data_IF_976547811093
#
_entry.id   IF_976547811093
#
_cell.length_a   1.000
_cell.length_b   1.000
_cell.length_c   1.000
_cell.angle_alpha   90.00
_cell.angle_beta   90.00
_cell.angle_gamma   90.00
#
_symmetry.space_group_name_H-M   'P 1'
#
loop_
_entity.id
_entity.type
_entity.pdbx_description
1 polymer ?
#
# COMPACT_ATOMS: atom_id res chain seq x y z
N UNK A 1 -4.79 -0.04 6.83
CA UNK A 1 -6.02 -0.39 6.08
C UNK A 1 -7.07 -0.62 6.60
N UNK A 2 -8.28 -0.41 6.24
CA UNK A 2 -9.89 -0.35 6.61
C UNK A 2 -10.66 -1.06 5.71
N UNK A 3 -11.81 -2.27 5.98
CA UNK A 3 -12.65 -2.31 5.85
C UNK A 3 -14.15 -2.20 6.21
N UNK A 4 -15.08 -1.69 5.21
CA UNK A 4 -16.67 -1.52 5.96
C UNK A 4 -16.97 -1.76 4.51
N UNK A 5 -18.87 -1.80 5.12
CA UNK A 5 -19.67 -2.51 4.47
C UNK A 5 -20.89 -2.71 4.95
N UNK A 6 -21.94 -2.91 4.00
CA UNK A 6 -23.46 -3.35 4.54
C UNK A 6 -23.52 -4.79 4.36
N UNK A 7 -24.30 -5.86 4.73
CA UNK A 7 -24.68 -7.00 4.29
C UNK A 7 -26.42 -7.15 4.46
N UNK A 8 -26.76 -7.60 3.86
CA UNK A 8 -28.50 -7.41 3.61
C UNK A 8 -28.81 -8.81 3.16
N UNK A 9 -29.80 -8.97 3.18
CA UNK A 9 -30.54 -10.26 2.50
C UNK A 9 -31.17 -10.08 1.04
N UNK A 10 -31.83 -10.96 0.34
CA UNK A 10 -32.15 -11.01 -1.02
C UNK A 10 -33.66 -10.05 -0.91
N UNK A 11 -33.89 -9.82 -0.26
CA UNK A 11 -35.01 -8.21 -0.20
C UNK A 11 -34.46 -6.93 0.18
N UNK A 12 -33.04 -7.05 -0.18
CA UNK A 12 -32.04 -5.79 0.56
C UNK A 12 -32.77 -5.30 2.15
N UNK A 13 -33.21 -6.25 2.94
CA UNK A 13 -33.35 -5.64 4.09
C UNK A 13 -31.45 -6.13 5.08
N UNK A 14 -31.34 -5.18 5.96
CA UNK A 14 -30.40 -5.53 6.54
C UNK A 14 -30.39 -6.54 7.51
N UNK A 15 -29.72 -7.19 7.53
CA UNK A 15 -29.17 -8.57 8.32
C UNK A 15 -28.28 -7.83 10.00
N UNK A 16 -28.29 -8.16 10.53
CA UNK A 16 -28.24 -7.61 12.22
C UNK A 16 -27.43 -8.56 12.85
N UNK A 17 -26.11 -8.24 13.27
CA UNK A 17 -25.79 -9.24 14.53
C UNK A 17 -24.77 -10.59 13.35
N UNK A 18 -25.18 -10.08 11.90
CA UNK A 18 -23.92 -10.92 10.91
C UNK A 18 -22.40 -10.80 10.90
N UNK A 19 -21.77 -11.91 11.51
CA UNK A 19 -20.33 -12.13 11.82
C UNK A 19 -19.36 -11.75 10.61
N UNK A 20 -18.42 -10.99 10.63
CA UNK A 20 -17.55 -10.76 9.39
C UNK A 20 -16.27 -10.87 9.61
N UNK A 21 -15.76 -11.97 9.43
CA UNK A 21 -14.52 -12.04 9.61
C UNK A 21 -13.47 -12.05 8.52
N UNK A 22 -12.16 -11.41 8.58
CA UNK A 22 -11.07 -11.63 7.73
C UNK A 22 -10.08 -11.82 7.87
N UNK A 23 -9.03 -12.06 6.87
CA UNK A 23 -7.82 -13.65 7.65
C UNK A 23 -7.16 -13.09 6.56
N UNK A 24 -6.06 -12.17 6.98
CA UNK A 24 -4.70 -12.35 5.93
C UNK A 24 -3.44 -13.28 6.56
N UNK A 25 -4.04 -13.89 4.42
CA UNK A 25 -3.25 -15.08 4.39
C UNK A 25 -2.17 -15.39 4.51
N UNK A 26 -1.09 -14.57 4.00
CA UNK A 26 0.33 -14.33 4.68
C UNK A 26 0.39 -14.74 6.02
N UNK A 27 0.46 -14.12 6.67
CA UNK A 27 0.60 -14.09 8.23
C UNK A 27 -0.50 -14.39 8.83
N UNK A 28 -1.83 -14.87 8.69
CA UNK A 28 -2.84 -15.60 9.36
C UNK A 28 -3.53 -14.96 10.47
N UNK A 29 -3.01 -13.71 10.62
CA UNK A 29 -3.89 -12.38 11.14
C UNK A 29 -5.44 -12.22 11.20
N UNK A 30 -6.11 -12.36 11.95
CA UNK A 30 -7.66 -12.02 11.92
C UNK A 30 -8.23 -11.07 12.29
N UNK A 31 -9.04 -10.56 11.71
CA UNK A 31 -10.14 -9.22 12.09
C UNK A 31 -11.00 -9.70 12.18
N UNK A 32 -11.98 -9.41 13.09
CA UNK A 32 -13.69 -9.34 12.87
C UNK A 32 -14.22 -8.16 13.63
N UNK A 33 -16.01 -8.29 13.06
CA UNK A 33 -16.71 -7.22 13.64
C UNK A 33 -18.00 -8.23 13.50
N UNK A 34 -18.82 -7.53 14.06
CA UNK A 34 -20.63 -7.89 13.81
C UNK A 34 -21.29 -6.39 13.07
N UNK A 35 -22.05 -6.95 12.04
CA UNK A 35 -22.92 -5.79 11.59
C UNK A 35 -24.10 -5.55 12.49
N UNK A 36 -24.15 -4.14 12.88
CA UNK A 36 -24.84 -3.19 13.72
C UNK A 36 -26.73 -3.78 13.04
N UNK A 37 -26.88 -2.25 13.49
CA UNK A 37 -29.20 -3.02 13.57
C UNK A 37 -29.32 -1.84 11.91
N UNK A 38 -28.21 -1.48 11.22
CA UNK A 38 -28.65 -1.01 9.81
C UNK A 38 -27.63 -2.40 8.95
N UNK A 39 -27.07 -2.82 8.99
CA UNK A 39 -26.14 -4.08 8.68
C UNK A 39 -25.22 -3.75 8.31
N UNK A 40 -24.83 -2.45 9.02
CA UNK A 40 -23.72 -1.69 8.40
C UNK A 40 -22.26 -2.48 9.17
N UNK A 41 -20.77 -2.78 8.82
CA UNK A 41 -19.75 -3.46 9.61
C UNK A 41 -18.67 -2.17 9.10
N UNK A 42 -17.60 -1.98 9.98
CA UNK A 42 -16.43 -1.38 9.94
C UNK A 42 -15.10 -2.24 10.54
N UNK A 43 -14.10 -2.67 10.05
CA UNK A 43 -12.91 -3.36 10.74
C UNK A 43 -12.00 -2.16 10.35
N UNK A 44 -10.88 -1.97 11.40
CA UNK A 44 -10.42 -0.90 11.12
C UNK A 44 -8.85 -1.77 11.43
N UNK A 45 -7.58 -0.61 11.55
CA UNK A 45 -6.41 -1.25 11.82
C UNK A 45 -5.43 -2.80 10.90
N UNK A 46 -6.47 -2.59 9.91
CA UNK A 46 -6.46 -3.96 9.21
C UNK A 46 -5.05 -3.79 8.62
N UNK A 47 -3.86 -4.92 8.33
CA UNK A 47 -2.50 -4.78 7.48
C UNK A 47 -3.08 -4.39 6.21
N UNK A 48 -2.22 -3.52 5.52
CA UNK A 48 -1.69 -3.35 3.39
C UNK A 48 -1.67 -4.69 3.38
N UNK A 49 -2.23 -4.49 1.56
CA UNK A 49 -1.73 -5.71 0.90
C UNK A 49 -2.60 -6.80 1.17
N UNK A 50 -2.47 -8.40 1.10
CA UNK A 50 -3.26 -9.38 1.07
C UNK A 50 -2.32 -10.55 0.18
N UNK A 51 -3.27 -11.75 0.17
CA UNK A 51 -4.51 -11.43 0.14
C UNK A 51 -5.22 -11.86 1.12
N UNK A 52 -6.42 -11.27 1.34
CA UNK A 52 -7.24 -11.90 2.32
C UNK A 52 -8.23 -12.43 1.82
N UNK A 53 -9.03 -13.13 2.70
CA UNK A 53 -10.14 -14.31 3.23
C UNK A 53 -10.91 -13.81 3.97
N UNK A 54 -11.93 -12.97 3.60
CA UNK A 54 -13.38 -12.68 4.11
C UNK A 54 -14.25 -13.45 4.07
N UNK A 55 -15.04 -13.73 4.98
CA UNK A 55 -15.80 -14.84 5.45
C UNK A 55 -17.20 -13.87 6.26
N UNK A 56 -18.57 -13.89 5.60
CA UNK A 56 -19.61 -13.45 6.16
C UNK A 56 -20.46 -14.61 6.53
N UNK A 57 -20.72 -14.70 7.50
CA UNK A 57 -21.90 -15.68 8.64
C UNK A 57 -22.79 -14.80 8.95
N UNK A 58 -24.16 -16.13 8.86
CA UNK A 58 -25.49 -15.47 9.64
C UNK A 58 -26.22 -16.53 10.23
N UNK A 59 -26.83 -16.84 11.21
CA UNK A 59 -27.56 -17.79 11.23
C UNK A 59 -28.84 -18.51 10.71
N UNK A 60 -28.94 -19.12 9.78
CA UNK A 60 -30.36 -19.27 8.89
C UNK A 60 -29.98 -18.77 7.18
N UNK A 61 -28.66 -18.34 7.17
CA UNK A 61 -27.60 -17.76 5.75
C UNK A 61 -27.08 -18.40 5.34
N UNK A 62 -26.71 -18.68 3.94
CA UNK A 62 -25.80 -19.37 3.13
C UNK A 62 -24.71 -18.98 3.56
N UNK A 63 -23.07 -18.93 3.89
CA UNK A 63 -21.81 -18.24 4.16
C UNK A 63 -21.67 -18.15 3.03
N UNK A 64 -21.43 -16.82 2.92
CA UNK A 64 -20.47 -16.08 1.61
C UNK A 64 -18.73 -15.86 1.82
N UNK A 65 -17.90 -16.50 0.99
CA UNK A 65 -16.45 -16.22 1.38
C UNK A 65 -15.72 -15.48 0.14
N UNK A 66 -15.23 -14.37 0.25
CA UNK A 66 -13.93 -13.87 -0.56
C UNK A 66 -13.00 -13.96 -0.31
N UNK A 67 -12.11 -13.98 -1.86
CA UNK A 67 -10.66 -14.49 -1.65
C UNK A 67 -10.35 -13.69 -2.71
N UNK A 68 -8.60 -13.12 -2.22
CA UNK A 68 -8.11 -12.54 -3.38
C UNK A 68 -8.12 -10.87 -3.09
N UNK A 69 -8.86 -10.40 -1.56
CA UNK A 69 -9.14 -9.35 -1.53
C UNK A 69 -7.59 -8.37 -1.01
N UNK A 70 -7.29 -7.37 -1.65
CA UNK A 70 -6.09 -6.72 -1.43
C UNK A 70 -6.40 -5.27 -0.85
N UNK A 71 -5.87 -5.12 0.03
CA UNK A 71 -6.29 -3.49 1.17
C UNK A 71 -5.10 -2.75 0.72
N UNK A 72 -5.42 -0.95 0.19
CA UNK A 72 -4.46 -0.72 -0.31
C UNK A 72 -4.08 0.29 1.25
N UNK A 73 -3.23 1.49 1.58
CA UNK A 73 -2.68 2.23 2.05
C UNK A 73 -3.91 3.26 2.45
N UNK A 74 -4.11 3.75 3.25
CA UNK A 74 -5.07 5.12 3.62
C UNK A 74 -6.62 4.91 2.77
N UNK A 75 -6.85 3.92 2.46
CA UNK A 75 -8.33 3.63 1.59
C UNK A 75 -8.94 2.50 2.39
N UNK A 76 -10.25 3.35 2.42
CA UNK A 76 -11.36 2.53 3.21
C UNK A 76 -11.79 1.08 1.82
N UNK A 77 -11.74 0.06 2.03
CA UNK A 77 -11.90 -1.14 0.90
C UNK A 77 -13.88 -1.39 1.28
N UNK A 78 -14.43 -0.83 0.63
CA UNK A 78 -16.02 -0.54 0.64
C UNK A 78 -16.25 -2.55 0.00
N UNK A 79 -16.47 -3.66 0.92
CA UNK A 79 -17.62 -4.57 0.71
C UNK A 79 -19.09 -4.97 1.25
N UNK A 80 -19.88 -4.50 0.24
CA UNK A 80 -21.17 -4.81 0.33
C UNK A 80 -21.48 -6.16 0.18
N UNK A 81 -22.40 -6.96 1.33
CA UNK A 81 -22.80 -8.61 0.72
C UNK A 81 -24.36 -8.87 1.05
N UNK A 82 -24.40 -9.28 -0.25
CA UNK A 82 -26.06 -9.78 -0.03
C UNK A 82 -26.24 -11.36 -0.04
N UNK A 83 -26.39 -11.97 1.35
CA UNK A 83 -26.79 -13.14 1.77
C UNK A 83 -27.93 -13.79 1.47
N UNK A 84 -28.21 -15.37 1.28
CA UNK A 84 -29.46 -16.12 0.59
C UNK A 84 -29.67 -16.43 1.90
N UNK A 85 -30.70 -16.87 1.97
CA UNK A 85 -31.21 -17.50 3.20
C UNK A 85 -30.85 -19.15 2.84
N UNK A 86 -30.75 -20.10 3.74
CA UNK A 86 -30.21 -21.66 3.58
C UNK A 86 -31.26 -22.38 4.14
N UNK A 87 -31.72 -23.23 2.76
CA UNK A 87 -32.78 -24.15 3.66
C UNK A 87 -31.88 -25.63 3.79
N UNK A 88 -30.61 -25.51 3.30
CA UNK A 88 -29.57 -27.10 3.74
C UNK A 88 -28.34 -26.24 3.98
N UNK A 89 -27.69 -26.62 4.82
CA UNK A 89 -26.63 -26.14 6.05
C UNK A 89 -25.27 -25.97 5.26
N UNK A 90 -24.55 -26.35 4.19
CA UNK A 90 -23.39 -26.95 3.33
C UNK A 90 -23.43 -26.27 2.50
N UNK A 91 -23.76 -25.41 1.68
CA UNK A 91 -23.53 -24.53 0.61
C UNK A 91 -22.98 -23.32 1.19
N UNK A 92 -21.18 -23.19 0.64
CA UNK A 92 -20.34 -21.74 0.71
C UNK A 92 -20.14 -21.21 -0.43
N UNK A 93 -20.97 -20.31 -0.27
CA UNK A 93 -20.70 -19.62 -1.88
C UNK A 93 -19.66 -18.95 -1.81
N UNK A 94 -18.77 -19.06 -2.92
CA UNK A 94 -17.11 -18.25 -3.08
C UNK A 94 -17.26 -17.67 -4.00
N UNK A 95 -16.76 -16.38 -3.48
CA UNK A 95 -16.98 -15.10 -4.79
C UNK A 95 -15.33 -14.67 -4.49
N UNK A 96 -14.51 -14.56 -5.84
CA UNK A 96 -13.08 -13.83 -6.02
C UNK A 96 -13.45 -12.68 -6.32
N UNK A 97 -12.77 -11.95 -5.73
CA UNK A 97 -12.92 -10.48 -5.46
C UNK A 97 -12.04 -9.76 -7.03
N UNK A 98 -12.82 -8.98 -7.57
CA UNK A 98 -12.26 -8.75 -8.81
C UNK A 98 -11.47 -7.57 -8.89
N UNK A 99 -10.65 -7.18 -9.24
CA UNK A 99 -9.45 -6.41 -9.02
C UNK A 99 -9.78 -5.05 -9.73
N UNK A 100 -10.60 -4.16 -9.08
CA UNK A 100 -11.23 -3.11 -9.21
C UNK A 100 -10.03 -1.70 -9.32
N UNK A 101 -9.19 -0.99 -10.12
CA UNK A 101 -8.63 0.03 -10.16
C UNK A 101 -9.29 1.41 -9.73
N UNK A 102 -10.22 1.51 -9.84
CA UNK A 102 -11.40 2.71 -10.00
C UNK A 102 -12.46 1.98 -9.01
N UNK A 103 -12.76 3.09 -7.89
CA UNK A 103 -13.76 2.80 -6.75
C UNK A 103 -14.27 4.04 -7.02
N UNK A 104 -15.49 4.80 -7.07
CA UNK A 104 -16.62 5.48 -7.51
C UNK A 104 -16.28 6.47 -5.51
N UNK A 105 -15.64 5.70 -4.71
CA UNK A 105 -15.43 6.27 -3.37
C UNK A 105 -14.12 6.84 -2.74
N UNK A 106 -13.41 6.84 -3.96
CA UNK A 106 -11.91 7.52 -3.47
C UNK A 106 -11.99 8.79 -3.48
N UNK A 107 -11.72 9.53 -2.35
CA UNK A 107 -11.70 10.80 -1.99
C UNK A 107 -10.78 11.76 -2.17
N UNK A 108 -10.23 12.45 -3.04
CA UNK A 108 -8.93 13.18 -3.16
C UNK A 108 -7.94 12.52 -4.26
N UNK A 109 -7.34 13.37 -4.35
CA UNK A 109 -5.72 12.92 -5.20
C UNK A 109 -4.75 11.84 -4.68
N UNK A 110 -5.13 10.76 -4.61
CA UNK A 110 -4.02 9.82 -3.91
C UNK A 110 -3.69 9.18 -5.12
N UNK A 111 -2.45 8.02 -5.04
CA UNK A 111 -2.00 7.56 -5.87
C UNK A 111 -1.09 6.26 -5.14
N UNK A 112 -1.71 4.98 -5.25
CA UNK A 112 -0.51 4.39 -4.22
C UNK A 112 -0.18 3.28 -5.10
N UNK A 113 1.10 3.28 -4.48
CA UNK A 113 2.01 2.12 -5.60
C UNK A 113 2.50 1.04 -4.69
N UNK A 114 2.27 -0.41 -4.85
CA UNK A 114 2.90 -1.64 -4.46
C UNK A 114 4.36 -1.70 -4.21
N UNK A 115 4.84 -2.70 -3.81
CA UNK A 115 6.14 -3.43 -3.73
C UNK A 115 6.19 -3.96 -5.74
N UNK A 116 5.19 -4.97 -6.01
CA UNK A 116 5.01 -5.22 -7.18
C UNK A 116 5.30 -4.10 -8.04
N UNK A 117 4.86 -3.28 -8.41
CA UNK A 117 4.57 -2.27 -8.95
C UNK A 117 6.14 -1.66 -8.90
N UNK A 118 6.60 -1.31 -7.89
CA UNK A 118 8.19 -0.69 -7.56
C UNK A 118 9.13 -1.68 -8.37
N UNK A 119 8.42 -3.15 -8.06
CA UNK A 119 10.23 -3.78 -8.58
C UNK A 119 9.79 -3.43 -10.39
N UNK A 120 8.95 -3.69 -10.97
CA UNK A 120 8.59 -3.48 -12.20
C UNK A 120 8.62 -2.30 -12.91
N UNK A 121 8.95 -0.95 -12.32
CA UNK A 121 9.37 0.46 -13.21
C UNK A 121 10.77 0.51 -12.79
N UNK A 122 11.62 1.26 -13.96
CA UNK A 122 12.53 1.48 -14.44
C UNK A 122 13.40 2.59 -13.84
N UNK A 123 14.12 2.61 -12.62
CA UNK A 123 14.29 3.79 -11.92
C UNK A 123 16.03 3.71 -12.05
N UNK A 124 15.84 4.92 -12.31
CA UNK A 124 17.65 5.45 -12.14
C UNK A 124 18.57 5.12 -11.25
N UNK A 125 17.50 5.79 -9.97
CA UNK A 125 18.52 6.00 -8.57
C UNK A 125 17.75 5.08 -7.39
N UNK A 126 16.89 4.43 -8.13
CA UNK A 126 15.98 3.44 -6.88
C UNK A 126 15.39 4.10 -5.78
N UNK A 127 15.20 5.65 -5.88
CA UNK A 127 15.11 6.58 -4.70
C UNK A 127 13.45 6.63 -4.66
N UNK A 128 12.65 7.32 -3.84
CA UNK A 128 11.18 7.59 -2.89
C UNK A 128 10.75 8.80 -4.04
N UNK A 129 11.80 9.79 -4.58
CA UNK A 129 11.16 10.45 -5.65
C UNK A 129 11.28 10.08 -7.15
N UNK A 130 11.62 9.06 -7.30
CA UNK A 130 11.76 8.07 -8.48
C UNK A 130 10.39 7.31 -8.66
N UNK A 131 9.89 7.41 -7.32
CA UNK A 131 8.66 6.71 -6.97
C UNK A 131 7.19 7.57 -7.37
N UNK A 132 7.72 8.77 -6.55
CA UNK A 132 6.78 9.60 -6.28
C UNK A 132 6.38 10.26 -8.27
N UNK A 133 7.34 10.30 -8.77
CA UNK A 133 7.10 10.17 -10.28
C UNK A 133 5.82 9.84 -10.65
N UNK A 134 5.42 8.98 -10.61
CA UNK A 134 4.05 8.23 -10.93
C UNK A 134 2.55 8.65 -10.60
N UNK A 135 3.18 9.77 -9.79
CA UNK A 135 1.72 10.56 -9.96
C UNK A 135 1.87 11.64 -10.36
N UNK A 136 0.79 11.87 -11.25
CA UNK A 136 0.65 13.46 -12.20
C UNK A 136 1.00 14.07 -11.96
N UNK A 137 0.99 14.59 -10.70
CA UNK A 137 0.81 15.95 -10.09
C UNK A 137 1.87 16.06 -9.39
N UNK A 138 3.36 15.12 -9.21
CA UNK A 138 4.58 14.91 -9.05
C UNK A 138 5.76 15.52 -10.16
N UNK A 139 7.07 16.29 -9.25
CA UNK A 139 7.80 16.31 -10.13
C UNK A 139 9.28 16.63 -8.98
N UNK A 140 9.45 15.08 -9.23
CA UNK A 140 10.60 14.76 -7.97
C UNK A 140 9.73 15.06 -6.34
N UNK A 141 10.34 15.84 -5.46
CA UNK A 141 9.56 15.97 -4.09
C UNK A 141 8.53 17.48 -4.31
N UNK A 142 8.19 18.11 -5.40
CA UNK A 142 7.50 19.08 -5.03
C UNK A 142 6.22 18.23 -6.32
N UNK A 143 5.09 19.11 -5.30
CA UNK A 143 3.84 18.38 -5.47
C UNK A 143 2.66 19.20 -6.08
N UNK A 144 1.97 19.22 -7.12
CA UNK A 144 0.94 20.24 -7.41
C UNK A 144 1.31 21.72 -7.30
N UNK A 145 2.41 22.46 -8.20
CA UNK A 145 3.73 23.22 -7.93
C UNK A 145 4.20 23.98 -6.45
N UNK A 146 3.89 22.82 -5.43
CA UNK A 146 4.70 23.69 -4.37
C UNK A 146 5.89 23.20 -4.15
N UNK A 147 6.64 23.77 -3.08
CA UNK A 147 8.17 23.35 -2.86
C UNK A 147 8.02 22.20 -2.41
N UNK A 148 9.38 21.13 -2.99
CA UNK A 148 9.42 19.95 -2.62
C UNK A 148 9.95 19.86 -0.87
N UNK A 149 10.56 21.56 -0.67
CA UNK A 149 11.01 20.96 1.46
C UNK A 149 9.77 21.17 2.27
N UNK A 150 8.49 21.53 1.66
CA UNK A 150 7.07 21.42 2.51
C UNK A 150 6.25 20.54 2.32
N UNK A 151 7.06 19.41 1.26
CA UNK A 151 6.20 18.16 1.25
C UNK A 151 6.85 17.03 2.36
N UNK A 152 5.63 16.32 3.11
CA UNK A 152 6.11 15.31 4.02
C UNK A 152 6.00 14.08 3.46
N UNK A 153 7.20 13.53 4.49
CA UNK A 153 7.74 12.44 4.47
C UNK A 153 7.84 11.70 5.43
N UNK A 154 6.59 10.39 5.20
CA UNK A 154 6.54 9.44 6.57
C UNK A 154 7.07 7.89 6.57
N UNK A 155 7.49 7.76 7.29
CA UNK A 155 7.78 5.80 7.08
C UNK A 155 6.76 5.15 8.01
N UNK A 156 6.48 4.22 7.89
CA UNK A 156 5.59 3.79 9.59
C UNK A 156 4.37 4.80 10.47
N UNK A 157 4.23 5.86 9.78
CA UNK A 157 3.37 7.01 10.53
C UNK A 157 4.83 8.27 10.92
N UNK A 158 5.57 7.69 11.22
CA UNK A 158 7.07 8.76 11.40
C UNK A 158 7.42 9.21 11.06
N UNK A 159 7.72 10.66 11.36
CA UNK A 159 7.69 11.61 10.10
C UNK A 159 9.70 11.37 10.02
N UNK A 160 10.14 12.32 8.57
CA UNK A 160 11.64 11.52 8.35
C UNK A 160 11.73 12.98 7.08
N UNK A 161 11.23 13.88 7.74
CA UNK A 161 11.33 15.10 7.04
C UNK A 161 12.67 15.69 6.90
N UNK A 162 13.37 16.67 5.94
CA UNK A 162 14.67 17.54 6.65
C UNK A 162 14.20 18.88 6.98
N UNK A 163 13.71 19.11 8.55
CA UNK A 163 12.99 19.81 8.92
C UNK A 163 14.27 20.98 9.61
N UNK A 164 14.97 21.23 8.52
CA UNK A 164 15.92 22.21 8.59
C UNK A 164 15.79 23.12 7.31
N UNK A 165 14.74 22.75 6.42
CA UNK A 165 14.07 23.57 5.10
C UNK A 165 15.12 24.20 4.27
N UNK A 166 16.41 23.66 4.01
CA UNK A 166 17.86 23.97 3.78
C UNK A 166 17.71 23.37 2.27
N UNK A 167 16.84 21.81 1.88
CA UNK A 167 16.66 21.57 1.34
C UNK A 167 15.52 20.48 1.21
N UNK A 168 15.40 19.94 -0.37
CA UNK A 168 14.16 19.15 -0.85
C UNK A 168 14.84 17.66 -1.03
N UNK A 169 15.84 17.24 -0.72
CA UNK A 169 16.56 16.12 -0.47
C UNK A 169 16.07 15.47 1.14
N UNK A 170 15.72 14.17 0.91
CA UNK A 170 15.72 13.73 1.79
C UNK A 170 16.63 13.15 2.85
N UNK A 171 16.76 12.70 4.29
CA UNK A 171 18.23 12.50 5.04
C UNK A 171 18.48 11.65 4.17
N UNK A 172 19.80 11.07 4.36
CA UNK A 172 19.90 10.28 4.23
C UNK A 172 20.88 9.82 2.37
N UNK A 173 20.83 11.41 1.92
CA UNK A 173 21.29 11.64 0.63
C UNK A 173 20.15 11.28 -0.46
N UNK A 174 18.47 11.64 0.35
CA UNK A 174 17.61 11.51 -0.43
C UNK A 174 16.82 10.19 -0.55
N UNK A 175 17.56 9.26 0.03
CA UNK A 175 16.90 7.87 0.55
C UNK A 175 17.49 7.03 1.94
N UNK A 176 16.41 7.72 2.54
CA UNK A 176 16.38 7.12 3.82
C UNK A 176 16.02 6.22 4.08
N UNK A 177 15.14 4.75 3.55
CA UNK A 177 14.57 3.98 3.56
C UNK A 177 15.21 2.59 2.09
N UNK A 178 15.65 1.86 1.96
CA UNK A 178 15.30 1.21 0.92
C UNK A 178 14.46 0.64 0.30
N UNK A 179 14.29 0.74 -1.21
CA UNK A 179 13.23 0.39 -1.79
C UNK A 179 12.64 -1.22 -1.62
N UNK A 180 13.66 -2.24 -1.29
CA UNK A 180 13.09 -3.42 -0.99
C UNK A 180 12.52 -3.75 0.70
N UNK A 181 12.97 -2.91 1.17
CA UNK A 181 12.22 -2.99 2.32
C UNK A 181 10.94 -1.75 2.72
N UNK A 182 10.41 -2.30 1.27
CA UNK A 182 8.62 -0.99 1.34
C UNK A 182 7.90 -1.66 0.71
N UNK A 183 7.07 -1.91 1.43
CA UNK A 183 5.76 -2.70 0.74
C UNK A 183 4.83 -1.45 0.21
N UNK A 184 4.39 -0.65 0.21
CA UNK A 184 3.53 0.06 -0.31
C UNK A 184 4.24 1.86 -0.42
N UNK A 185 3.67 2.14 -0.88
CA UNK A 185 3.94 3.85 -0.81
C UNK A 185 2.55 4.64 -1.54
N UNK A 186 2.18 5.49 -0.61
CA UNK A 186 0.52 6.06 -1.03
C UNK A 186 1.42 7.62 -0.87
N UNK A 187 1.44 7.84 -2.24
CA UNK A 187 1.29 9.84 -2.55
C UNK A 187 0.23 10.26 -2.31
N UNK A 188 0.04 11.44 -1.61
CA UNK A 188 -1.27 11.88 -1.23
C UNK A 188 -1.43 13.63 -1.54
N UNK A 189 -2.03 13.96 -2.84
CA UNK A 189 -2.21 15.55 -2.97
C UNK A 189 -3.38 16.21 -2.81
N UNK A 190 -3.73 16.94 -1.76
CA UNK A 190 -4.72 17.38 -1.35
C UNK A 190 -5.59 16.70 -0.78
N UNK A 191 -5.16 16.19 0.76
CA UNK A 191 -5.80 14.85 1.24
C UNK A 191 -7.55 15.71 2.10
N UNK A 192 -8.45 15.01 1.83
CA UNK A 192 -9.72 15.60 3.01
C UNK A 192 -9.31 14.89 4.19
N UNK A 193 -8.62 14.16 4.45
CA UNK A 193 -8.38 13.76 6.36
C UNK A 193 -7.88 14.34 7.17
N UNK A 194 -8.34 14.85 8.00
CA UNK A 194 -7.67 15.85 8.63
C UNK A 194 -6.32 14.82 10.18
N UNK A 195 -6.12 13.52 9.59
CA UNK A 195 -4.90 12.91 10.21
C UNK A 195 -4.09 13.06 9.20
N UNK A 196 -3.90 13.43 8.45
CA UNK A 196 -3.04 14.10 6.69
C UNK A 196 -2.17 15.57 7.43
N UNK A 197 -1.18 15.58 8.08
CA UNK A 197 -0.77 16.76 8.21
C UNK A 197 0.75 17.59 7.99
N UNK A 198 1.20 18.17 8.17
CA UNK A 198 2.25 18.58 8.15
C UNK A 198 3.15 18.61 7.06
N UNK A 199 1.94 19.07 5.75
CA UNK A 199 2.11 19.75 4.42
C UNK A 199 1.61 21.09 3.41
N UNK A 200 2.58 21.01 2.56
CA UNK A 200 1.90 21.86 1.78
C UNK A 200 1.73 21.54 0.31
N UNK A 201 0.91 21.11 -0.52
CA UNK A 201 0.70 20.61 -1.98
C UNK A 201 0.54 19.34 -1.63
N UNK A 202 1.75 18.05 -1.02
CA UNK A 202 1.49 16.92 -1.25
C UNK A 202 2.62 16.27 0.13
N UNK A 203 1.72 15.26 0.31
CA UNK A 203 2.30 14.27 1.21
C UNK A 203 2.91 12.69 0.66
N UNK A 204 3.72 11.73 1.24
CA UNK A 204 4.51 10.69 0.76
C UNK A 204 4.41 9.94 2.26
N UNK A 205 3.82 8.57 1.96
CA UNK A 205 3.57 8.03 3.11
C UNK A 205 4.22 6.56 2.87
N UNK A 206 5.15 6.05 3.54
CA UNK A 206 5.59 4.39 3.00
C UNK A 206 5.58 3.80 4.22
N UNK A 207 4.65 2.58 3.79
CA UNK A 207 5.05 1.24 4.63
C UNK A 207 5.81 0.13 4.68
N UNK A 208 6.57 -0.17 5.61
CA UNK A 208 8.19 -1.24 5.61
C UNK A 208 7.24 -2.53 5.28
N UNK A 209 7.79 -3.40 4.82
CA UNK A 209 7.66 -5.02 4.91
C UNK A 209 7.36 -5.24 5.87
N UNK A 210 6.40 -6.31 6.21
CA UNK A 210 6.59 -7.05 7.47
C UNK A 210 6.46 -8.47 7.07
N UNK A 211 7.01 -9.21 7.82
CA UNK A 211 7.46 -10.67 8.05
C UNK A 211 6.34 -11.42 7.55
N UNK A 212 6.05 -12.39 6.85
CA UNK A 212 5.09 -13.75 6.79
C UNK A 212 5.31 -14.93 7.68
N UNK A 213 4.54 -15.98 7.21
CA UNK A 213 4.82 -16.90 7.72
C UNK A 213 5.50 -17.91 7.06
N UNK A 214 5.75 -17.90 5.55
CA UNK A 214 7.05 -17.97 4.73
C UNK A 214 7.99 -17.41 5.08
N UNK A 215 9.12 -17.90 4.97
CA UNK A 215 11.03 -17.34 4.55
C UNK A 215 10.78 -16.08 3.04
N UNK A 216 11.11 -15.28 3.73
CA UNK A 216 11.21 -14.47 1.79
C UNK A 216 13.00 -13.48 2.13
N UNK A 217 13.32 -13.96 0.85
CA UNK A 217 14.55 -12.55 1.39
C UNK A 217 15.18 -12.31 -0.20
N UNK A 218 15.88 -11.37 -0.04
CA UNK A 218 16.28 -11.00 -1.37
C UNK A 218 17.76 -10.58 -1.26
N UNK A 219 18.48 -10.69 -2.60
CA UNK A 219 19.98 -9.73 -2.42
C UNK A 219 20.14 -8.95 -3.67
N UNK A 220 20.77 -8.32 -3.59
CA UNK A 220 20.86 -7.08 -4.55
C UNK A 220 21.93 -6.54 -5.05
N UNK A 221 23.16 -6.27 -5.83
CA UNK A 221 24.16 -5.36 -6.03
C UNK A 221 23.41 -4.34 -7.64
N UNK A 222 23.81 -2.95 -7.42
CA UNK A 222 23.64 -2.55 -8.64
C UNK A 222 24.82 -1.60 -8.94
N UNK A 223 26.05 -1.58 -9.96
CA UNK A 223 26.56 -0.96 -10.19
C UNK A 223 26.23 0.33 -11.66
N UNK A 224 26.97 1.28 -11.38
CA UNK A 224 27.06 2.49 -11.92
C UNK A 224 28.40 2.99 -12.42
N UNK A 225 28.75 3.31 -13.59
CA UNK A 225 29.34 4.33 -13.80
C UNK A 225 29.48 5.63 -14.76
N UNK A 226 30.34 5.94 -15.32
CA UNK A 226 30.21 7.56 -16.13
C UNK A 226 30.22 6.55 -17.54
N UNK A 227 30.88 5.72 -17.85
CA UNK A 227 30.67 4.90 -19.47
C UNK A 227 29.69 4.38 -19.49
N UNK A 228 28.58 4.25 -18.61
CA UNK A 228 27.16 3.82 -18.80
C UNK A 228 26.38 4.96 -19.29
N UNK A 229 26.85 5.65 -19.20
CA UNK A 229 25.86 7.10 -20.10
C UNK A 229 26.11 7.40 -21.04
N UNK A 230 25.49 7.93 -21.90
CA UNK A 230 25.99 8.29 -23.31
C UNK A 230 26.32 10.03 -23.12
N UNK A 231 27.10 10.57 -24.46
CA UNK A 231 27.80 11.26 -24.10
C UNK A 231 27.40 12.29 -25.15
N UNK A 232 26.30 11.93 -25.84
CA UNK A 232 25.51 12.92 -26.54
C UNK A 232 24.41 13.10 -26.71
N UNK A 233 23.95 14.31 -26.92
CA UNK A 233 22.64 14.64 -26.59
C UNK A 233 22.02 15.75 -28.19
N UNK A 234 21.22 14.80 -28.81
CA UNK A 234 20.84 15.49 -29.99
C UNK A 234 22.00 15.44 -31.36
N UNK A 235 23.02 15.25 -31.27
CA UNK A 235 24.19 14.38 -32.25
C UNK A 235 25.55 15.65 -31.36
N UNK A 236 24.90 16.14 -30.40
CA UNK A 236 26.30 16.85 -29.78
C UNK A 236 27.28 15.86 -29.02
N UNK A 237 28.33 16.34 -29.15
CA UNK A 237 29.10 15.34 -28.04
C UNK A 237 29.00 16.42 -26.62
N UNK A 238 29.18 16.08 -25.91
CA UNK A 238 29.27 16.92 -24.41
C UNK A 238 30.99 16.72 -23.91
N UNK A 239 31.62 16.15 -24.43
CA UNK A 239 32.95 15.58 -24.49
C UNK A 239 33.22 14.55 -22.95
N UNK A 240 33.91 14.42 -22.63
CA UNK A 240 34.77 13.32 -21.73
C UNK A 240 33.92 13.39 -20.41
N UNK A 241 33.32 12.97 -19.74
CA UNK A 241 32.51 13.09 -18.20
C UNK A 241 33.77 12.92 -17.49
N UNK A 242 33.26 13.70 -15.79
CA UNK A 242 34.05 13.20 -14.96
C UNK A 242 33.84 11.78 -14.61
N UNK A 243 35.06 11.39 -13.87
CA UNK A 243 35.07 9.94 -13.09
C UNK A 243 33.92 9.34 -12.48
N UNK A 244 33.10 8.60 -12.49
CA UNK A 244 31.89 8.72 -11.59
C UNK A 244 31.93 7.37 -11.13
N UNK A 245 32.00 6.63 -10.43
CA UNK A 245 31.16 4.96 -9.72
C UNK A 245 30.32 5.23 -8.70
N UNK A 246 29.33 4.43 -8.88
CA UNK A 246 28.58 4.06 -7.52
C UNK A 246 28.00 2.64 -7.67
N UNK A 247 28.25 1.91 -6.31
CA UNK A 247 27.53 0.71 -6.20
C UNK A 247 26.72 0.87 -5.05
N UNK A 248 25.92 0.20 -5.08
CA UNK A 248 24.73 -0.01 -4.58
C UNK A 248 24.27 -1.59 -4.07
N UNK A 249 24.24 -2.14 -2.92
CA UNK A 249 24.13 -3.41 -2.23
C UNK A 249 23.25 -3.68 -1.05
N UNK A 250 22.58 -4.32 -1.11
CA UNK A 250 21.34 -4.96 0.05
C UNK A 250 20.88 -5.85 -0.35
N UNK A 251 20.73 -6.28 1.08
CA UNK A 251 19.59 -7.34 1.63
C UNK A 251 18.69 -7.24 2.12
N UNK A 252 17.30 -8.01 2.08
CA UNK A 252 16.29 -8.56 2.89
C UNK A 252 15.67 -9.89 3.19
N UNK A 253 15.48 -9.87 5.00
CA UNK A 253 15.48 -11.19 5.13
C UNK A 253 13.97 -11.11 5.81
N UNK A 254 13.18 -11.79 5.88
CA UNK A 254 11.55 -11.86 6.52
C UNK A 254 11.33 -13.28 6.96
N UNK A 255 10.58 -13.30 7.97
CA UNK A 255 9.78 -14.67 8.21
C UNK A 255 9.06 -15.09 9.09
N UNK A 256 8.45 -16.19 10.08
CA UNK A 256 8.16 -16.50 10.69
C UNK A 256 9.37 -16.43 12.05
N UNK A 257 9.46 -15.96 13.53
CA UNK A 257 10.10 -16.59 14.46
C UNK A 257 9.10 -18.05 15.03
N UNK A 258 7.66 -17.25 15.13
CA UNK A 258 6.50 -18.27 15.31
C UNK A 258 5.13 -18.06 14.33
N UNK A 259 5.04 -19.49 13.94
CA UNK A 259 3.81 -19.17 12.36
C UNK A 259 2.47 -18.11 13.21
N UNK A 260 2.16 -17.95 12.68
CA UNK A 260 0.64 -17.07 13.09
C UNK A 260 0.95 -16.00 14.24
N UNK A 261 2.29 -15.86 14.65
CA UNK A 261 2.16 -15.50 16.00
C UNK A 261 2.93 -13.97 15.58
N UNK A 262 4.64 -14.55 15.74
CA UNK A 262 5.46 -13.73 15.70
C UNK A 262 6.47 -13.24 14.37
N UNK A 263 6.52 -12.65 13.96
CA UNK A 263 7.67 -12.11 12.57
C UNK A 263 8.58 -11.50 12.31
N UNK A 264 9.17 -11.47 11.71
CA UNK A 264 10.60 -10.15 11.61
C UNK A 264 10.61 -10.36 10.52
N UNK A 265 11.15 -8.95 9.96
CA UNK A 265 11.64 -8.69 8.84
C UNK A 265 12.90 -7.50 8.62
#
# INVERSE_FOLDING_TARGET
ASMAGKVTDASNEPIIGATVQAVHQPSGSRYGTVTNVDGRYSIQGMRTGGPYRVEISYIGYQTVIYKDITLQLGEVYNLNVEMSESSELLNEVIVTAAKTKFTAEKTGATTNISSAQMTQLPTVNRSISDIARLSPYANGMSFAGGDGRSTNFTIDGANFNNNFGLSSNLPGGGNPISMDAIEEVQVVVAPFDVRQTNFIGGGINAITKSGTNTFRGTAYTYYRNQDMRGNRINGEDLGARSDESKTTYGFTLGGPIIKNKLFFF
#
